data_IF_087463903075
#
_entry.id   IF_087463903075
#
_cell.length_a   1.000
_cell.length_b   1.000
_cell.length_c   1.000
_cell.angle_alpha   90.00
_cell.angle_beta   90.00
_cell.angle_gamma   90.00
#
_symmetry.space_group_name_H-M   'P 1'
#
loop_
_entity.id
_entity.type
_entity.pdbx_description
1 polymer ?
#
# COMPACT_ATOMS: atom_id res chain seq x y z
N UNK A 1 12.09 -35.90 -50.91
CA UNK A 1 13.14 -35.30 -50.34
C UNK A 1 12.90 -35.31 -48.64
N UNK A 2 13.55 -36.30 -48.21
CA UNK A 2 12.66 -36.83 -46.96
C UNK A 2 13.72 -36.06 -46.00
N UNK A 3 13.63 -35.22 -45.09
CA UNK A 3 14.00 -34.95 -43.96
C UNK A 3 14.31 -35.74 -42.98
N UNK A 4 15.00 -36.29 -42.72
CA UNK A 4 15.49 -37.23 -41.35
C UNK A 4 16.19 -36.12 -40.17
N UNK A 5 14.72 -36.24 -39.36
CA UNK A 5 15.42 -34.98 -38.16
C UNK A 5 16.33 -35.84 -36.96
N UNK A 6 17.77 -35.99 -37.27
CA UNK A 6 18.22 -36.59 -36.00
C UNK A 6 18.16 -36.01 -34.92
N UNK A 7 17.49 -36.15 -33.91
CA UNK A 7 17.09 -35.53 -32.63
C UNK A 7 18.41 -35.98 -31.71
N UNK A 8 18.87 -35.13 -31.27
CA UNK A 8 20.59 -35.66 -30.50
C UNK A 8 20.13 -35.56 -29.24
N UNK A 9 20.07 -36.52 -28.41
CA UNK A 9 19.82 -37.22 -27.06
C UNK A 9 19.52 -36.00 -26.17
N UNK A 10 20.94 -35.08 -26.26
CA UNK A 10 21.12 -34.19 -24.70
C UNK A 10 20.10 -32.98 -25.07
N UNK A 11 19.54 -32.31 -26.44
CA UNK A 11 18.63 -31.54 -26.91
C UNK A 11 17.23 -30.80 -25.96
N UNK A 12 16.50 -32.00 -25.59
CA UNK A 12 15.05 -32.02 -24.85
C UNK A 12 15.25 -31.53 -23.70
N UNK A 13 16.74 -31.59 -22.70
CA UNK A 13 16.54 -30.87 -21.39
C UNK A 13 16.90 -29.42 -21.26
N UNK A 14 17.72 -29.01 -22.01
CA UNK A 14 17.76 -27.57 -22.54
C UNK A 14 16.74 -26.89 -22.94
N UNK A 15 15.66 -27.08 -23.39
CA UNK A 15 14.10 -26.87 -23.80
C UNK A 15 13.51 -26.93 -22.52
N UNK A 16 13.58 -27.93 -22.42
CA UNK A 16 12.85 -28.35 -20.80
C UNK A 16 13.12 -27.52 -19.40
N UNK A 17 14.34 -27.04 -19.65
CA UNK A 17 14.82 -26.52 -18.43
C UNK A 17 14.60 -24.76 -18.94
N UNK A 18 14.61 -24.51 -20.11
CA UNK A 18 14.13 -22.93 -20.75
C UNK A 18 12.59 -22.95 -20.40
N UNK A 19 11.52 -23.84 -20.73
CA UNK A 19 10.47 -23.99 -20.35
C UNK A 19 9.95 -24.05 -18.72
N UNK A 20 10.82 -24.73 -17.99
CA UNK A 20 10.42 -24.35 -16.59
C UNK A 20 10.87 -23.14 -16.06
N UNK A 21 12.00 -22.41 -16.74
CA UNK A 21 12.69 -21.25 -16.36
C UNK A 21 11.49 -20.10 -16.78
N UNK A 22 11.30 -20.04 -17.55
CA UNK A 22 10.15 -19.14 -17.78
C UNK A 22 8.81 -19.38 -17.10
N UNK A 23 8.17 -20.49 -16.49
CA UNK A 23 7.33 -21.22 -15.61
C UNK A 23 7.41 -20.44 -14.33
N UNK A 24 8.41 -20.26 -13.99
CA UNK A 24 8.65 -19.72 -12.27
C UNK A 24 9.12 -18.24 -12.25
N UNK A 25 9.06 -17.28 -13.49
CA UNK A 25 8.88 -15.99 -13.93
C UNK A 25 7.19 -15.44 -13.50
N UNK A 26 6.61 -15.78 -13.21
CA UNK A 26 5.26 -15.17 -12.70
C UNK A 26 6.08 -14.39 -11.54
N UNK A 27 6.21 -13.02 -11.67
CA UNK A 27 6.19 -12.14 -10.61
C UNK A 27 4.92 -11.88 -10.12
N UNK A 28 5.14 -11.84 -9.11
CA UNK A 28 3.47 -11.46 -7.80
C UNK A 28 3.51 -9.96 -8.15
N UNK A 29 2.91 -10.08 -8.98
CA UNK A 29 1.73 -8.79 -9.29
C UNK A 29 0.85 -8.66 -8.02
N UNK A 30 1.06 -7.38 -7.16
CA UNK A 30 0.36 -7.47 -6.16
C UNK A 30 -1.48 -7.40 -6.61
N UNK A 31 -2.35 -8.19 -6.56
CA UNK A 31 -3.51 -7.83 -7.04
C UNK A 31 -4.65 -6.82 -6.84
N UNK A 32 -4.85 -5.89 -7.66
CA UNK A 32 -5.81 -4.85 -6.91
C UNK A 32 -6.77 -4.96 -6.08
N UNK A 33 -6.90 -4.21 -4.81
CA UNK A 33 -7.58 -4.81 -3.67
C UNK A 33 -8.77 -3.62 -4.17
N UNK A 34 -9.43 -3.85 -5.02
CA UNK A 34 -10.50 -3.04 -5.16
C UNK A 34 -11.71 -2.77 -3.74
N UNK A 35 -11.91 -3.60 -3.37
CA UNK A 35 -12.91 -3.54 -1.99
C UNK A 35 -12.18 -2.74 -1.02
N UNK A 36 -10.95 -2.50 -0.69
CA UNK A 36 -10.37 -1.61 -0.18
C UNK A 36 -10.29 0.24 -0.47
N UNK A 37 -9.88 -0.44 -2.02
CA UNK A 37 -10.17 0.95 -2.64
C UNK A 37 -11.60 1.97 -2.20
N UNK A 38 -12.62 1.00 -2.53
CA UNK A 38 -14.29 1.48 -2.47
C UNK A 38 -14.62 1.76 -0.82
N UNK A 39 -13.85 1.39 -0.25
CA UNK A 39 -14.05 1.81 1.25
C UNK A 39 -13.22 3.00 1.27
N UNK A 40 -12.18 2.95 1.36
CA UNK A 40 -11.31 4.39 0.94
C UNK A 40 -11.74 5.86 0.28
N UNK A 41 -12.72 5.52 -0.82
CA UNK A 41 -13.45 6.58 -1.04
C UNK A 41 -14.74 6.73 -0.03
N UNK A 42 -15.53 5.98 0.26
CA UNK A 42 -16.36 6.54 1.42
C UNK A 42 -16.23 7.16 2.32
N UNK A 43 -14.68 7.06 3.28
CA UNK A 43 -14.21 7.64 4.19
C UNK A 43 -13.69 9.36 3.78
N UNK A 44 -13.18 9.44 2.17
CA UNK A 44 -12.81 11.07 1.71
C UNK A 44 -13.93 11.77 2.03
N UNK A 45 -14.73 11.89 2.62
CA UNK A 45 -15.53 13.25 3.18
C UNK A 45 -15.21 13.52 4.44
N UNK A 46 -15.11 12.46 5.05
CA UNK A 46 -14.91 12.69 6.52
C UNK A 46 -13.13 12.69 6.68
N UNK A 47 -12.37 12.55 5.92
CA UNK A 47 -11.17 13.00 5.92
C UNK A 47 -10.92 14.21 5.44
N UNK A 48 -11.74 14.81 4.44
CA UNK A 48 -11.39 16.42 4.23
C UNK A 48 -11.78 17.12 5.56
N UNK A 49 -13.00 16.46 5.99
CA UNK A 49 -13.20 17.07 7.32
C UNK A 49 -12.19 17.35 8.54
N UNK A 50 -11.52 16.30 8.50
CA UNK A 50 -10.31 15.94 9.78
C UNK A 50 -9.39 17.11 8.82
N UNK A 51 -8.99 16.88 8.24
CA UNK A 51 -8.19 18.76 7.30
C UNK A 51 -8.79 19.58 7.51
N UNK A 52 -9.65 19.96 7.43
CA UNK A 52 -9.88 21.42 7.43
C UNK A 52 -10.45 21.67 8.95
N UNK A 53 -10.56 20.75 10.03
CA UNK A 53 -10.14 21.09 11.56
C UNK A 53 -9.04 20.86 12.21
N UNK A 54 -8.08 20.43 11.30
CA UNK A 54 -6.75 20.39 12.16
C UNK A 54 -5.94 21.29 11.16
N UNK A 55 -6.06 22.20 10.03
CA UNK A 55 -5.10 23.15 9.26
C UNK A 55 -6.31 24.31 10.04
N UNK A 56 -7.29 24.43 10.50
CA UNK A 56 -7.90 25.24 10.95
C UNK A 56 -7.32 26.09 12.43
N UNK A 57 -6.70 25.01 13.06
CA UNK A 57 -5.66 25.61 14.09
C UNK A 57 -4.18 26.19 13.47
N UNK A 58 -4.20 27.26 14.09
CA UNK A 58 -2.69 28.21 13.58
C UNK A 58 -1.97 27.06 14.59
N UNK A 59 -1.21 26.59 14.60
CA UNK A 59 -0.21 25.65 15.02
C UNK A 59 1.40 25.74 14.94
N UNK A 60 1.57 27.44 14.46
CA UNK A 60 2.67 27.60 14.11
C UNK A 60 3.92 26.97 15.59
N UNK A 61 5.80 26.83 15.24
CA UNK A 61 6.10 25.74 15.88
C UNK A 61 6.04 26.77 17.33
N UNK A 62 6.59 28.41 16.93
CA UNK A 62 6.09 29.26 18.49
C UNK A 62 4.78 29.45 19.27
N UNK A 63 3.67 29.21 18.27
CA UNK A 63 2.19 29.12 19.21
C UNK A 63 1.79 27.96 19.71
N UNK A 64 2.63 28.44 21.56
CA UNK A 64 2.54 26.80 22.52
C UNK A 64 0.99 26.81 22.59
N UNK A 65 -0.41 27.76 22.48
CA UNK A 65 -1.75 27.68 23.02
C UNK A 65 -2.33 27.10 21.48
N UNK A 66 -1.32 27.41 20.12
CA UNK A 66 -1.95 26.33 18.63
C UNK A 66 -1.56 25.11 19.13
N UNK A 67 -0.22 24.76 19.44
CA UNK A 67 0.41 23.71 19.63
C UNK A 67 -0.57 22.55 20.53
N UNK A 68 -0.76 23.32 21.95
CA UNK A 68 -1.87 22.47 22.29
C UNK A 68 -2.89 22.08 22.40
N UNK A 69 -3.78 23.10 21.61
CA UNK A 69 -5.20 23.19 20.57
C UNK A 69 -4.74 20.98 20.13
N UNK A 70 -4.00 21.52 19.04
CA UNK A 70 -3.91 20.69 17.69
C UNK A 70 -3.52 19.66 18.66
N UNK A 71 -2.50 19.08 19.66
CA UNK A 71 -2.32 18.14 20.21
C UNK A 71 -3.87 17.11 21.35
N UNK A 72 -4.14 18.52 21.59
CA UNK A 72 -5.34 17.92 22.38
C UNK A 72 -6.31 17.02 21.40
N UNK A 73 -6.59 17.85 20.27
CA UNK A 73 -7.84 17.32 19.35
C UNK A 73 -7.18 16.28 18.80
N UNK A 74 -6.09 15.97 18.18
CA UNK A 74 -5.37 14.87 17.94
C UNK A 74 -4.97 13.35 18.89
N UNK A 75 -4.80 13.53 20.24
CA UNK A 75 -5.20 13.06 21.14
C UNK A 75 -6.56 12.24 21.40
N UNK A 76 -7.77 13.40 21.29
CA UNK A 76 -9.25 12.60 21.58
C UNK A 76 -9.32 11.71 19.87
N UNK A 77 -8.93 12.27 19.18
CA UNK A 77 -9.42 11.16 18.05
C UNK A 77 -8.58 10.43 18.11
N UNK A 78 -7.51 10.04 18.33
CA UNK A 78 -7.14 8.85 18.15
C UNK A 78 -7.34 8.25 19.63
N UNK A 79 -7.72 8.51 20.86
CA UNK A 79 -8.25 7.77 21.53
C UNK A 79 -9.70 6.88 21.63
N UNK A 80 -10.26 8.26 20.44
CA UNK A 80 -11.60 7.47 20.07
C UNK A 80 -11.56 6.03 18.81
N UNK A 81 -10.40 5.97 18.88
CA UNK A 81 -10.14 4.80 17.57
C UNK A 81 -9.46 3.86 18.06
N UNK A 82 -10.08 3.87 20.03
CA UNK A 82 -9.21 3.03 20.53
C UNK A 82 -7.53 3.06 20.76
N UNK A 83 -6.67 4.12 20.31
CA UNK A 83 -5.52 4.12 20.49
C UNK A 83 -4.99 4.43 22.07
N UNK A 84 -3.61 4.10 22.24
CA UNK A 84 -3.43 4.56 23.78
C UNK A 84 -2.50 5.50 23.36
N UNK A 85 -2.96 6.96 23.85
CA UNK A 85 -1.97 7.97 23.38
C UNK A 85 -1.48 8.54 24.47
N UNK A 86 0.07 8.82 24.34
CA UNK A 86 0.59 9.84 25.27
C UNK A 86 1.49 11.04 24.62
N UNK A 87 1.14 12.86 25.45
CA UNK A 87 1.96 13.42 25.33
C UNK A 87 3.38 13.85 25.61
N UNK A 88 4.42 13.85 24.51
CA UNK A 88 5.18 14.23 25.09
C UNK A 88 6.18 15.66 25.41
#
# INVERSE_FOLDING_TARGET
MTFNFALHKKTPLKILAATLFALGAQSALAAPQAPFYDMAQQEKAGLIDTMRDLVGIESGSQDLEGLAKIAALIRDRLAAFGGKVELL
#
